data_IF_588030767995
#
_entry.id   IF_588030767995
#
_cell.length_a   1.000
_cell.length_b   1.000
_cell.length_c   1.000
_cell.angle_alpha   90.00
_cell.angle_beta   90.00
_cell.angle_gamma   90.00
#
_symmetry.space_group_name_H-M   'P 1'
#
loop_
_entity.id
_entity.type
_entity.pdbx_description
1 polymer ?
#
# COMPACT_ATOMS: atom_id res chain seq x y z
N UNK A 1 17.36 6.94 -3.44
CA UNK A 1 18.80 7.39 -3.51
C UNK A 1 19.34 8.46 -1.97
N UNK A 2 18.79 9.44 -1.85
CA UNK A 2 19.55 10.54 -0.83
C UNK A 2 19.63 10.15 0.84
N UNK A 3 18.77 9.32 1.18
CA UNK A 3 19.22 8.65 2.34
C UNK A 3 20.57 7.89 2.43
N UNK A 4 20.64 7.29 1.39
CA UNK A 4 21.67 5.97 1.02
C UNK A 4 22.86 6.49 1.06
N UNK A 5 23.28 7.84 0.19
CA UNK A 5 23.88 8.40 0.07
C UNK A 5 24.43 9.43 1.19
N UNK A 6 23.81 9.85 1.70
CA UNK A 6 24.13 10.78 2.61
C UNK A 6 24.63 10.30 3.90
N UNK A 7 24.32 8.52 4.13
CA UNK A 7 24.52 7.88 5.47
C UNK A 7 25.83 7.66 5.14
N UNK A 8 26.54 6.76 3.41
CA UNK A 8 27.75 6.33 3.43
C UNK A 8 28.64 7.45 3.04
N UNK A 9 28.19 9.00 2.93
CA UNK A 9 29.03 10.04 2.80
C UNK A 9 29.13 10.17 3.87
N UNK A 10 28.46 10.63 5.11
CA UNK A 10 28.82 10.88 6.60
C UNK A 10 29.68 9.65 6.73
N UNK A 11 29.19 8.29 7.07
CA UNK A 11 30.04 7.46 7.41
C UNK A 11 31.62 7.11 7.10
N UNK A 12 31.63 7.35 5.64
CA UNK A 12 33.00 6.52 4.88
C UNK A 12 33.84 7.60 4.53
N UNK A 13 33.57 8.69 4.64
CA UNK A 13 34.54 9.64 4.18
C UNK A 13 34.56 11.12 5.26
N UNK A 14 33.57 11.64 5.63
CA UNK A 14 33.48 13.05 6.31
C UNK A 14 33.71 12.67 8.34
N UNK A 15 33.13 11.43 8.31
CA UNK A 15 33.16 11.18 9.91
C UNK A 15 34.23 10.13 10.68
N UNK A 16 35.25 9.32 9.43
CA UNK A 16 35.95 8.62 10.14
C UNK A 16 36.30 8.30 8.28
N UNK A 17 37.00 8.56 7.96
CA UNK A 17 37.37 8.26 6.22
C UNK A 17 39.01 7.00 7.23
N UNK A 18 38.82 5.88 7.26
CA UNK A 18 39.75 4.89 7.58
C UNK A 18 40.42 4.35 6.01
N UNK A 19 41.72 3.99 5.88
CA UNK A 19 42.09 2.93 4.75
C UNK A 19 41.66 1.60 5.17
N UNK A 20 40.66 1.33 4.64
CA UNK A 20 40.51 -0.11 4.56
C UNK A 20 40.60 -1.04 2.96
N UNK A 21 41.81 -1.72 3.08
CA UNK A 21 42.19 -2.58 2.03
C UNK A 21 42.97 -1.59 1.01
N UNK A 22 43.29 -0.03 1.16
CA UNK A 22 43.55 0.62 0.05
C UNK A 22 42.89 1.13 -0.83
N UNK A 23 41.41 1.07 -0.79
CA UNK A 23 40.08 2.13 -1.15
C UNK A 23 40.28 2.88 -1.18
N UNK A 24 40.24 4.23 -1.83
CA UNK A 24 40.26 5.74 -2.10
C UNK A 24 39.22 6.21 -0.76
N UNK A 25 39.56 6.18 0.18
CA UNK A 25 38.33 7.10 0.96
C UNK A 25 38.31 8.37 1.26
N UNK A 26 39.23 9.37 0.15
CA UNK A 26 38.79 10.78 0.19
C UNK A 26 38.13 11.33 -0.21
N UNK A 27 37.25 10.72 -1.26
CA UNK A 27 35.73 11.27 -2.26
C UNK A 27 35.19 9.79 -2.24
N UNK A 28 33.76 10.79 -2.61
CA UNK A 28 32.49 9.61 -2.55
C UNK A 28 32.52 9.50 -4.38
N UNK A 29 32.86 10.12 -4.78
CA UNK A 29 33.28 9.20 -6.55
C UNK A 29 34.14 8.36 -6.72
N UNK A 30 35.33 8.19 -5.64
CA UNK A 30 36.34 7.10 -6.26
C UNK A 30 35.91 5.65 -5.81
N UNK A 31 35.24 5.74 -4.54
CA UNK A 31 34.55 4.49 -3.73
C UNK A 31 33.27 4.28 -4.40
N UNK A 32 33.02 5.15 -5.01
CA UNK A 32 30.98 5.10 -5.25
C UNK A 32 31.04 3.46 -6.28
N UNK A 33 31.95 2.52 -6.71
CA UNK A 33 31.23 1.45 -6.87
C UNK A 33 30.86 0.23 -5.88
N UNK A 34 32.09 0.59 -4.50
CA UNK A 34 31.50 -0.22 -3.66
C UNK A 34 30.19 0.17 -2.72
N UNK A 35 29.57 1.26 -3.21
CA UNK A 35 27.88 1.79 -3.00
C UNK A 35 27.25 1.42 -3.61
N UNK A 36 27.02 1.14 -4.91
CA UNK A 36 26.11 0.79 -5.50
C UNK A 36 25.11 -0.03 -4.92
N UNK A 37 25.91 -1.11 -4.11
CA UNK A 37 24.39 -2.36 -3.76
C UNK A 37 24.10 -1.77 -2.97
N UNK A 38 24.47 -1.13 -1.49
CA UNK A 38 23.76 -0.05 -0.69
C UNK A 38 22.34 0.85 -1.47
N UNK A 39 22.78 1.25 -2.11
CA UNK A 39 22.13 2.32 -2.65
C UNK A 39 21.09 1.63 -3.14
N UNK A 40 20.98 0.60 -3.69
CA UNK A 40 19.70 -0.31 -4.35
C UNK A 40 19.26 -0.87 -3.50
N UNK A 41 19.71 -1.86 -2.75
CA UNK A 41 19.04 -2.54 -1.60
C UNK A 41 18.13 -1.31 -0.84
N UNK A 42 18.62 -0.29 -0.40
CA UNK A 42 17.87 0.58 0.70
C UNK A 42 16.67 1.69 -0.66
N UNK A 43 16.97 1.33 -1.77
CA UNK A 43 15.83 1.99 -2.68
C UNK A 43 14.48 0.83 -2.67
N UNK A 44 15.26 -0.22 -2.95
CA UNK A 44 13.94 -0.84 -3.34
C UNK A 44 13.27 -1.67 -1.28
N UNK A 45 14.00 -1.34 -0.49
CA UNK A 45 13.57 -1.21 1.09
C UNK A 45 12.78 -0.16 0.91
N UNK A 46 12.93 0.82 1.08
CA UNK A 46 12.22 2.26 1.38
C UNK A 46 10.61 2.22 0.04
N UNK A 47 11.09 2.11 -0.72
CA UNK A 47 9.99 1.67 -2.15
C UNK A 47 8.96 0.82 -1.57
N UNK A 48 9.40 -0.69 -1.46
CA UNK A 48 8.27 -1.27 -0.75
C UNK A 48 7.72 -1.48 0.26
N UNK A 49 8.99 -0.72 1.73
CA UNK A 49 7.50 -0.57 3.08
C UNK A 49 6.96 0.75 2.92
N UNK A 50 7.39 1.69 2.57
CA UNK A 50 6.16 2.87 2.28
C UNK A 50 5.44 2.82 1.71
N UNK A 51 5.39 2.30 0.21
CA UNK A 51 3.86 1.97 -0.28
C UNK A 51 3.10 0.76 0.15
N UNK A 52 3.25 -0.31 1.17
CA UNK A 52 2.57 -1.00 1.40
C UNK A 52 1.82 -0.37 3.07
N UNK A 53 2.71 0.56 3.48
CA UNK A 53 2.30 1.25 4.53
C UNK A 53 1.32 2.23 4.21
N UNK A 54 1.23 3.40 3.10
CA UNK A 54 0.26 3.72 2.39
C UNK A 54 -0.66 3.02 1.95
N UNK A 55 -0.61 2.26 1.73
CA UNK A 55 -2.10 1.38 1.27
C UNK A 55 -2.34 0.75 2.27
N UNK A 56 -1.97 0.29 3.60
CA UNK A 56 -2.86 0.00 4.77
C UNK A 56 -3.56 1.66 5.20
N UNK A 57 -2.76 2.61 5.59
CA UNK A 57 -3.15 3.83 5.88
C UNK A 57 -4.22 4.40 4.76
N UNK A 58 -4.03 4.29 3.63
CA UNK A 58 -5.24 4.88 2.67
C UNK A 58 -6.78 3.99 2.63
N UNK A 59 -6.53 2.97 2.94
CA UNK A 59 -7.41 1.69 2.55
C UNK A 59 -7.97 1.58 4.46
N UNK A 60 -7.38 2.46 5.08
CA UNK A 60 -7.57 2.09 6.51
C UNK A 60 -8.13 0.77 7.17
N UNK A 61 -6.63 -0.54 6.97
CA UNK A 61 -6.64 -1.09 7.04
C UNK A 61 -5.46 -1.58 8.32
N UNK A 62 -6.25 -1.95 9.15
CA UNK A 62 -5.45 -2.35 10.77
C UNK A 62 -5.42 -3.44 11.46
N UNK A 63 -4.77 -4.09 11.83
CA UNK A 63 -4.85 -5.64 12.38
C UNK A 63 -6.42 -5.46 13.57
N UNK A 64 -6.43 -4.54 14.38
CA UNK A 64 -7.96 -4.62 15.06
C UNK A 64 -9.10 -3.44 14.28
N UNK A 65 -9.33 -3.65 13.08
CA UNK A 65 -10.24 -2.85 12.29
C UNK A 65 -11.40 -4.39 12.34
N UNK A 66 -12.54 -4.38 12.44
CA UNK A 66 -13.64 -4.76 12.43
C UNK A 66 -14.14 -4.82 10.93
N UNK A 67 -14.56 -6.57 10.32
CA UNK A 67 -14.83 -6.29 9.24
C UNK A 67 -15.96 -5.82 8.64
N UNK A 68 -15.93 -5.01 7.80
CA UNK A 68 -17.26 -4.12 7.17
C UNK A 68 -17.93 -4.55 6.14
N UNK A 69 -18.03 -6.19 6.42
CA UNK A 69 -18.40 -6.96 4.87
C UNK A 69 -20.08 -6.92 5.15
N UNK A 70 -20.83 -6.21 4.15
CA UNK A 70 -22.38 -6.37 3.85
C UNK A 70 -23.12 -7.31 4.36
N UNK A 71 -22.41 -8.47 3.19
CA UNK A 71 -22.72 -10.00 3.73
C UNK A 71 -21.49 -11.04 3.73
N UNK A 72 -21.62 -12.14 4.78
CA UNK A 72 -20.34 -12.60 4.71
C UNK A 72 -20.14 -13.59 3.17
N UNK A 73 -20.67 -13.71 3.16
CA UNK A 73 -20.96 -14.48 1.44
C UNK A 73 -20.74 -13.97 0.35
N UNK A 74 -20.27 -12.85 0.44
CA UNK A 74 -19.33 -12.06 -0.83
C UNK A 74 -18.23 -12.17 -0.48
N UNK A 75 -17.21 -12.53 0.31
CA UNK A 75 -16.11 -13.67 0.34
C UNK A 75 -16.22 -14.86 -0.54
N UNK A 76 -17.26 -15.65 -0.89
CA UNK A 76 -16.79 -16.73 -0.74
C UNK A 76 -17.56 -16.97 -2.64
N UNK A 77 -18.94 -16.89 -2.75
CA UNK A 77 -19.66 -17.25 -3.84
C UNK A 77 -20.81 -16.20 -4.55
N UNK A 78 -21.16 -15.27 -3.60
CA UNK A 78 -21.53 -13.85 -4.24
C UNK A 78 -20.99 -12.65 -4.43
N UNK A 79 -21.69 -12.19 -5.53
CA UNK A 79 -21.16 -10.66 -5.92
C UNK A 79 -22.51 -10.25 -5.65
N UNK A 80 -22.25 -9.00 -4.70
CA UNK A 80 -22.74 -7.86 -4.27
C UNK A 80 -22.84 -6.46 -4.58
N UNK A 81 -23.90 -5.69 -5.24
CA UNK A 81 -24.10 -4.13 -5.65
C UNK A 81 -24.97 -3.99 -4.66
N UNK A 82 -24.26 -2.60 -3.70
CA UNK A 82 -24.96 -1.90 -3.18
C UNK A 82 -25.77 -0.46 -4.07
N UNK A 83 -26.58 0.00 -3.77
CA UNK A 83 -26.95 0.78 -5.07
C UNK A 83 -27.77 1.91 -3.58
N UNK A 84 -27.31 3.07 -3.02
CA UNK A 84 -28.09 4.18 -2.20
C UNK A 84 -28.88 4.59 -3.42
N UNK A 85 -30.16 4.83 -2.78
CA UNK A 85 -31.44 5.57 -3.57
C UNK A 85 -32.38 6.43 -2.48
N UNK A 86 -33.01 7.46 -2.90
CA UNK A 86 -33.73 8.09 -1.75
C UNK A 86 -35.02 7.43 -1.75
N UNK A 87 -35.78 6.59 -2.88
CA UNK A 87 -36.80 6.21 -3.01
C UNK A 87 -36.86 4.83 -3.39
N UNK A 88 -36.92 3.75 -3.09
CA UNK A 88 -36.85 2.60 -4.05
C UNK A 88 -38.50 2.28 -4.77
N UNK A 89 -38.35 2.93 -6.14
CA UNK A 89 -39.23 2.56 -6.93
C UNK A 89 -39.19 1.23 -7.91
N UNK A 90 -40.60 0.80 -7.69
CA UNK A 90 -41.09 -0.65 -8.10
C UNK A 90 -40.28 -0.79 -9.99
N UNK A 91 -40.02 0.01 -10.65
CA UNK A 91 -39.26 -0.21 -11.63
C UNK A 91 -37.94 -0.72 -11.29
N UNK A 92 -36.97 -0.32 -10.23
CA UNK A 92 -36.20 -0.46 -10.16
C UNK A 92 -35.52 -1.89 -10.07
N UNK A 93 -36.61 -2.61 -9.02
CA UNK A 93 -36.13 -3.82 -8.69
C UNK A 93 -36.80 -4.51 -10.12
N UNK A 94 -37.49 -4.10 -10.94
CA UNK A 94 -37.63 -5.23 -12.15
C UNK A 94 -36.38 -4.76 -12.95
N UNK A 95 -35.54 -3.77 -13.56
CA UNK A 95 -34.65 -3.63 -13.44
C UNK A 95 -33.40 -4.59 -13.33
N UNK A 96 -33.43 -4.74 -11.88
CA UNK A 96 -32.19 -5.74 -11.32
C UNK A 96 -32.43 -7.08 -11.51
N UNK A 97 -33.88 -7.42 -11.18
CA UNK A 97 -34.32 -8.98 -11.71
C UNK A 97 -33.94 -9.22 -13.23
N UNK A 98 -34.37 -7.91 -14.47
CA UNK A 98 -34.26 -8.27 -15.33
C UNK A 98 -32.75 -8.54 -16.09
N UNK A 99 -31.63 -7.90 -15.25
CA UNK A 99 -30.31 -8.09 -15.06
C UNK A 99 -29.93 -9.06 -14.31
N UNK A 100 -30.38 -10.32 -14.24
CA UNK A 100 -30.22 -11.25 -13.36
C UNK A 100 -29.31 -11.27 -11.83
N UNK A 101 -30.07 -10.15 -10.85
CA UNK A 101 -29.90 -10.40 -9.63
C UNK A 101 -30.56 -11.42 -8.93
N UNK A 102 -29.65 -12.35 -8.47
CA UNK A 102 -30.48 -13.96 -7.69
C UNK A 102 -31.34 -13.55 -6.31
N UNK A 103 -30.80 -12.68 -5.80
CA UNK A 103 -31.22 -12.16 -4.68
C UNK A 103 -30.97 -10.12 -4.35
N UNK A 104 -32.44 -9.86 -3.90
CA UNK A 104 -32.46 -8.20 -3.91
C UNK A 104 -33.32 -8.21 -2.66
N UNK A 105 -32.26 -7.61 -1.63
CA UNK A 105 -32.35 -7.18 -0.15
C UNK A 105 -32.73 -5.59 0.07
N UNK A 106 -33.42 -5.00 1.01
CA UNK A 106 -33.67 -3.26 0.97
C UNK A 106 -33.29 -3.74 2.39
N UNK A 107 -31.97 -2.63 2.81
CA UNK A 107 -31.46 -2.33 3.91
C UNK A 107 -32.00 -0.51 4.46
N UNK A 108 -32.49 -0.35 5.06
CA UNK A 108 -32.33 1.15 5.46
C UNK A 108 -31.60 1.57 6.67
N UNK A 109 -31.22 2.89 5.58
CA UNK A 109 -29.52 3.25 6.10
C UNK A 109 -29.39 3.99 7.93
N UNK A 110 -30.42 3.04 8.38
CA UNK A 110 -29.94 3.57 9.99
C UNK A 110 -29.26 2.81 10.30
N UNK A 111 -29.13 1.80 10.22
CA UNK A 111 -28.18 0.29 10.44
C UNK A 111 -26.82 0.32 10.17
N UNK A 112 -26.15 0.83 9.39
CA UNK A 112 -25.27 1.32 9.69
C UNK A 112 -24.07 2.66 10.12
#
# INVERSE_FOLDING_TARGET
FAVAILMMNYIMIADWPQDIGGKPSFSYIENMPSFVPIMFELTVFFAAHLMVITFYLRSKMWPFKTAENPDPRTTDDHFLVEISVSEVTGKLKKILKDSGAVEINIIDSKEH
#
